data_IF_956359074549
#
_entry.id   IF_956359074549
#
_cell.length_a   1.000
_cell.length_b   1.000
_cell.length_c   1.000
_cell.angle_alpha   90.00
_cell.angle_beta   90.00
_cell.angle_gamma   90.00
#
_symmetry.space_group_name_H-M   'P 1'
#
loop_
_entity.id
_entity.type
_entity.pdbx_description
1 polymer ?
#
# COMPACT_ATOMS: atom_id res chain seq x y z
N UNK A 1 27.59 17.80 -15.68
CA UNK A 1 27.57 16.38 -16.18
C UNK A 1 28.73 15.44 -15.17
N UNK A 2 29.20 15.73 -13.73
CA UNK A 2 29.83 14.98 -12.98
C UNK A 2 29.54 14.73 -11.68
N UNK A 3 28.23 15.74 -11.22
CA UNK A 3 27.97 15.86 -9.77
C UNK A 3 26.97 14.66 -9.54
N UNK A 4 26.38 14.17 -10.66
CA UNK A 4 24.94 13.71 -10.48
C UNK A 4 24.76 12.08 -10.12
N UNK A 5 26.24 11.55 -10.00
CA UNK A 5 26.67 10.31 -9.77
C UNK A 5 26.77 9.83 -8.80
N UNK A 6 26.67 10.59 -7.42
CA UNK A 6 26.83 10.51 -5.88
C UNK A 6 25.66 10.21 -4.98
N UNK A 7 24.47 9.87 -5.12
CA UNK A 7 23.30 9.60 -4.79
C UNK A 7 22.18 8.45 -5.38
N UNK A 8 22.79 8.11 -6.74
CA UNK A 8 21.87 6.86 -7.41
C UNK A 8 22.67 5.61 -7.33
N UNK A 9 23.03 5.07 -5.98
CA UNK A 9 23.27 3.35 -6.19
C UNK A 9 23.30 3.11 -4.35
N UNK A 10 21.80 3.01 -4.51
CA UNK A 10 21.30 2.21 -3.04
C UNK A 10 20.45 1.02 -3.34
N UNK A 11 20.32 0.76 -4.52
CA UNK A 11 19.27 -0.03 -4.59
C UNK A 11 20.01 -0.80 -5.22
N UNK A 12 21.18 -1.76 -5.41
CA UNK A 12 21.79 -2.94 -5.48
C UNK A 12 20.61 -3.88 -5.06
N UNK A 13 19.02 -4.08 -4.97
CA UNK A 13 18.15 -4.64 -4.36
C UNK A 13 18.83 -6.42 -5.42
N UNK A 14 19.22 -7.04 -4.84
CA UNK A 14 19.95 -8.40 -5.82
C UNK A 14 18.30 -9.37 -5.68
N UNK A 15 18.03 -9.49 -7.01
CA UNK A 15 17.31 -10.74 -7.35
C UNK A 15 18.21 -12.35 -7.49
N UNK A 16 19.50 -12.30 -7.26
CA UNK A 16 20.46 -13.44 -7.59
C UNK A 16 19.81 -14.89 -6.49
N UNK A 17 19.29 -14.38 -5.35
CA UNK A 17 18.27 -15.63 -4.97
C UNK A 17 16.63 -15.62 -4.36
N UNK A 18 16.07 -15.09 -6.02
CA UNK A 18 14.16 -15.27 -6.06
C UNK A 18 13.40 -15.35 -4.84
N UNK A 19 14.01 -14.03 -3.84
CA UNK A 19 12.80 -13.22 -3.39
C UNK A 19 12.52 -12.23 -3.13
N UNK A 20 11.67 -11.47 -2.65
CA UNK A 20 11.55 -9.63 -2.35
C UNK A 20 11.57 -9.44 -0.59
N UNK A 21 12.74 -9.07 -1.08
CA UNK A 21 13.16 -8.46 0.92
C UNK A 21 12.15 -7.59 1.01
N UNK A 22 11.47 -8.02 1.88
CA UNK A 22 10.37 -6.65 2.09
C UNK A 22 10.88 -5.76 3.05
N UNK A 23 12.04 -6.70 4.18
CA UNK A 23 12.40 -5.72 5.20
C UNK A 23 13.41 -4.78 4.77
N UNK A 24 14.49 -5.16 3.77
CA UNK A 24 15.16 -3.78 2.98
C UNK A 24 14.43 -2.84 2.22
N UNK A 25 13.43 -2.93 1.67
CA UNK A 25 12.26 -2.41 1.19
C UNK A 25 11.54 -1.27 1.99
N UNK A 26 11.28 -1.84 3.32
CA UNK A 26 10.54 -1.39 4.32
C UNK A 26 12.09 -0.27 5.09
N UNK A 27 12.89 -0.41 5.36
CA UNK A 27 13.98 0.51 5.65
C UNK A 27 14.15 1.42 4.97
N UNK A 28 14.42 1.30 3.69
CA UNK A 28 14.50 2.07 2.61
C UNK A 28 13.27 3.09 2.57
N UNK A 29 11.92 2.63 2.80
CA UNK A 29 10.79 3.77 2.84
C UNK A 29 10.73 4.26 4.43
N UNK A 30 11.29 4.07 5.31
CA UNK A 30 11.86 4.51 6.74
C UNK A 30 12.82 5.62 6.46
N UNK A 31 13.74 5.16 5.85
CA UNK A 31 14.81 6.59 5.33
C UNK A 31 14.41 7.66 4.91
N UNK A 32 13.15 7.51 3.73
CA UNK A 32 12.43 8.55 3.28
C UNK A 32 11.50 9.26 3.97
N UNK A 33 11.01 8.83 5.23
CA UNK A 33 10.06 9.46 5.72
C UNK A 33 10.91 9.82 6.88
N UNK A 34 12.06 9.14 7.54
CA UNK A 34 13.00 10.23 8.49
C UNK A 34 13.41 11.45 7.61
N UNK A 35 13.78 11.04 6.09
CA UNK A 35 14.25 12.58 5.61
C UNK A 35 13.41 13.94 5.76
N UNK A 36 12.36 13.14 5.30
CA UNK A 36 11.20 14.14 5.26
C UNK A 36 10.68 14.88 6.28
N UNK A 37 10.81 14.05 7.18
CA UNK A 37 10.29 14.82 8.62
C UNK A 37 11.43 15.83 8.92
N UNK A 38 12.73 15.51 9.32
CA UNK A 38 13.89 16.52 9.30
C UNK A 38 14.05 17.80 8.25
N UNK A 39 13.30 17.53 7.21
CA UNK A 39 13.29 18.67 6.15
C UNK A 39 12.80 19.65 6.63
N UNK A 40 13.31 21.16 6.32
CA UNK A 40 12.61 22.23 6.24
C UNK A 40 11.85 22.67 5.17
N UNK A 41 10.87 23.64 5.51
CA UNK A 41 9.71 24.22 5.02
C UNK A 41 10.33 24.44 2.91
N UNK A 42 9.77 23.81 2.42
CA UNK A 42 9.42 24.28 1.25
C UNK A 42 9.12 25.92 0.68
N UNK A 43 9.30 26.55 -0.69
CA UNK A 43 8.60 27.19 -0.97
C UNK A 43 7.55 26.39 -2.18
N UNK A 44 6.24 26.43 -1.44
CA UNK A 44 4.77 26.29 -2.29
C UNK A 44 4.77 26.78 -3.54
N UNK A 45 4.83 27.96 -3.46
CA UNK A 45 4.68 28.74 -5.08
C UNK A 45 5.67 28.34 -6.23
N UNK A 46 6.82 28.50 -5.90
CA UNK A 46 7.72 27.86 -6.46
C UNK A 46 7.79 26.11 -6.94
N UNK A 47 7.19 25.65 -6.36
CA UNK A 47 6.66 23.93 -6.67
C UNK A 47 5.84 23.77 -7.58
N UNK A 48 4.51 24.56 -7.02
CA UNK A 48 3.68 24.69 -7.85
C UNK A 48 3.33 24.97 -9.42
N UNK A 49 4.59 26.30 -9.65
CA UNK A 49 5.00 27.00 -10.92
C UNK A 49 5.69 25.48 -11.89
N UNK A 50 6.73 25.21 -10.95
CA UNK A 50 7.13 23.76 -11.42
C UNK A 50 6.78 22.95 -11.95
N UNK A 51 5.32 22.55 -11.29
CA UNK A 51 4.59 21.25 -11.85
C UNK A 51 3.53 21.46 -12.87
N UNK A 52 3.00 22.73 -12.89
CA UNK A 52 2.24 22.72 -14.04
C UNK A 52 3.15 23.42 -15.56
N UNK A 53 4.31 23.50 -15.45
CA UNK A 53 5.65 23.60 -16.27
C UNK A 53 5.82 21.92 -17.32
N UNK A 54 6.13 21.48 -15.91
CA UNK A 54 6.15 19.84 -16.03
C UNK A 54 4.90 18.96 -16.92
N UNK A 55 3.64 19.89 -16.39
CA UNK A 55 2.68 18.88 -17.06
C UNK A 55 2.01 19.42 -18.39
N UNK A 56 3.01 18.58 -19.07
CA UNK A 56 2.92 18.95 -21.14
C UNK A 56 2.63 17.57 -21.61
N UNK A 57 2.22 16.55 -21.35
CA UNK A 57 1.72 15.53 -21.59
C UNK A 57 0.20 16.11 -21.91
N UNK A 58 -0.11 15.74 -22.75
CA UNK A 58 -1.87 15.46 -22.82
C UNK A 58 -2.68 14.69 -21.69
N UNK A 59 -2.32 13.75 -21.60
CA UNK A 59 -2.92 13.02 -20.14
C UNK A 59 -2.40 13.68 -19.11
N UNK A 60 -1.19 14.57 -18.44
CA UNK A 60 -1.09 15.01 -17.45
C UNK A 60 -1.96 16.62 -17.83
N UNK A 61 -1.91 17.16 -18.50
CA UNK A 61 -2.58 18.56 -18.79
C UNK A 61 -4.15 18.36 -18.63
N UNK A 62 -4.76 17.04 -18.63
CA UNK A 62 -6.20 16.52 -18.19
C UNK A 62 -6.15 15.66 -16.82
N UNK A 63 -5.05 15.54 -15.86
CA UNK A 63 -5.00 15.06 -14.87
C UNK A 63 -4.72 15.83 -13.81
N UNK A 64 -4.03 17.09 -14.04
CA UNK A 64 -3.28 18.82 -13.14
C UNK A 64 -4.32 18.89 -13.14
N UNK A 65 -5.20 19.59 -13.57
CA UNK A 65 -6.49 20.23 -12.88
C UNK A 65 -7.68 19.54 -11.68
N UNK A 66 -7.60 18.41 -12.22
CA UNK A 66 -8.34 17.26 -10.97
C UNK A 66 -7.37 17.12 -9.74
N UNK A 67 -5.94 17.05 -9.92
CA UNK A 67 -5.19 16.96 -8.59
C UNK A 67 -4.82 18.35 -8.16
N UNK A 68 -5.10 19.30 -8.81
CA UNK A 68 -4.17 20.89 -8.58
C UNK A 68 -4.81 21.37 -6.96
N UNK A 69 -6.36 20.95 -6.74
CA UNK A 69 -6.80 21.23 -5.38
C UNK A 69 -6.18 20.87 -3.92
N UNK A 70 -5.92 19.57 -3.86
CA UNK A 70 -5.61 18.84 -3.47
C UNK A 70 -3.89 18.78 -3.27
N UNK A 71 -3.06 18.93 -4.38
CA UNK A 71 -1.56 19.57 -4.59
C UNK A 71 -1.89 20.96 -3.46
N UNK A 72 -2.13 21.85 -3.73
CA UNK A 72 -2.48 23.30 -2.90
C UNK A 72 -2.99 22.88 -1.43
N UNK A 73 -3.99 22.31 -1.05
CA UNK A 73 -4.29 21.70 0.28
C UNK A 73 -2.90 21.33 0.97
N UNK A 74 -2.26 20.42 0.26
CA UNK A 74 -1.22 19.90 0.85
C UNK A 74 0.46 20.62 1.05
N UNK A 75 0.13 21.50 0.20
CA UNK A 75 1.24 22.85 0.50
C UNK A 75 0.84 23.61 1.41
N UNK A 76 -0.61 24.26 1.59
CA UNK A 76 -1.09 24.40 3.26
C UNK A 76 -0.60 23.81 4.29
N UNK A 77 -0.84 22.66 4.01
CA UNK A 77 -0.55 21.57 5.18
C UNK A 77 0.98 21.60 5.37
N UNK A 78 1.87 22.05 4.87
CA UNK A 78 3.64 22.17 5.23
C UNK A 78 3.91 20.70 4.44
N UNK A 79 3.73 20.68 3.38
CA UNK A 79 4.10 19.00 3.00
C UNK A 79 5.31 19.72 2.18
N UNK A 80 5.39 20.89 1.00
CA UNK A 80 6.23 21.29 0.62
C UNK A 80 7.44 21.62 1.12
N UNK A 81 8.59 20.69 1.47
CA UNK A 81 9.84 20.76 1.91
C UNK A 81 10.91 21.50 0.75
N UNK A 82 12.29 21.37 1.80
CA UNK A 82 13.97 22.01 0.65
C UNK A 82 13.94 20.17 0.84
N UNK A 83 14.04 19.86 -0.64
CA UNK A 83 14.63 18.69 -0.85
C UNK A 83 16.24 18.41 -1.11
N UNK A 84 16.44 17.13 -1.23
CA UNK A 84 17.86 16.80 -2.07
C UNK A 84 18.07 17.91 -2.90
N UNK A 85 19.31 18.34 -3.32
CA UNK A 85 19.83 19.35 -4.37
C UNK A 85 19.27 20.80 -4.01
N UNK A 86 18.35 21.31 -3.57
CA UNK A 86 18.12 22.56 -2.49
C UNK A 86 16.89 22.94 -3.32
N UNK A 87 15.80 22.12 -4.20
CA UNK A 87 14.98 22.37 -4.72
C UNK A 87 14.03 22.49 -3.72
N UNK A 88 12.56 22.62 -4.16
CA UNK A 88 11.18 22.71 -2.95
C UNK A 88 10.25 22.10 -4.03
N UNK A 89 10.13 20.93 -2.92
CA UNK A 89 9.09 20.05 -4.12
C UNK A 89 8.14 19.13 -2.30
N UNK A 90 6.99 19.05 -2.95
CA UNK A 90 5.79 18.05 -2.13
C UNK A 90 6.85 16.59 -2.10
N UNK A 91 7.00 16.04 -0.63
CA UNK A 91 7.25 14.43 -0.17
C UNK A 91 6.80 13.68 -0.71
N UNK A 92 5.47 13.82 -1.07
CA UNK A 92 4.72 12.53 -2.26
C UNK A 92 5.34 12.91 -3.58
N UNK A 93 6.09 14.12 -3.82
CA UNK A 93 6.57 14.45 -5.25
C UNK A 93 8.19 13.78 -5.27
N UNK A 94 8.94 14.18 -4.02
CA UNK A 94 10.00 13.46 -3.80
C UNK A 94 9.64 11.66 -3.67
N UNK A 95 8.63 11.11 -2.92
CA UNK A 95 8.49 10.30 -3.43
C UNK A 95 8.28 8.84 -4.30
N UNK A 96 7.40 10.06 -5.19
CA UNK A 96 6.62 9.66 -6.43
C UNK A 96 8.42 9.31 -7.73
N UNK A 97 9.76 10.41 -7.52
CA UNK A 97 11.05 9.92 -8.22
C UNK A 97 11.15 8.39 -8.02
N UNK A 98 11.55 7.78 -6.47
CA UNK A 98 11.83 6.55 -6.49
C UNK A 98 11.07 5.49 -6.72
N UNK A 99 9.45 6.09 -6.16
CA UNK A 99 8.70 5.43 -7.29
C UNK A 99 8.94 4.60 -8.93
N UNK A 100 9.05 6.23 -9.47
CA UNK A 100 9.25 6.57 -10.79
C UNK A 100 10.05 5.14 -11.58
N UNK A 101 11.54 5.43 -10.71
CA UNK A 101 12.44 4.40 -11.16
C UNK A 101 12.62 3.34 -10.66
N UNK A 102 11.58 2.61 -9.68
CA UNK A 102 11.60 1.33 -9.07
C UNK A 102 10.71 1.19 -10.63
N UNK A 103 9.86 1.55 -11.35
CA UNK A 103 9.10 1.14 -12.17
C UNK A 103 9.32 1.32 -13.46
N UNK A 104 10.13 2.07 -13.68
CA UNK A 104 11.68 2.10 -15.18
C UNK A 104 11.85 0.69 -15.16
N UNK A 105 12.26 0.12 -14.11
CA UNK A 105 13.25 -0.69 -13.79
C UNK A 105 12.10 -2.11 -14.31
N UNK A 106 11.24 -1.80 -13.84
CA UNK A 106 10.08 -3.34 -14.26
C UNK A 106 9.90 -3.81 -12.76
N UNK A 107 10.19 -3.14 -11.65
CA UNK A 107 9.99 -3.52 -10.23
C UNK A 107 8.90 -2.74 -9.22
N UNK A 108 7.97 -3.09 -9.89
CA UNK A 108 6.53 -2.72 -9.61
C UNK A 108 6.05 -2.68 -7.86
N UNK A 109 5.99 -4.58 -7.79
CA UNK A 109 5.93 -4.40 -6.96
C UNK A 109 6.83 -4.13 -5.27
N UNK A 110 7.92 -3.76 -5.72
CA UNK A 110 9.01 -2.83 -4.97
C UNK A 110 8.26 -1.52 -4.36
N UNK A 111 8.11 -0.82 -5.86
CA UNK A 111 7.59 0.16 -5.42
C UNK A 111 6.12 -0.19 -5.09
N UNK A 112 5.20 -0.70 -4.91
CA UNK A 112 3.94 -0.68 -4.51
C UNK A 112 4.45 -0.76 -3.14
N UNK A 113 5.41 -1.91 -2.70
CA UNK A 113 6.04 -1.79 -1.12
C UNK A 113 6.17 -0.60 -0.32
N UNK A 114 7.35 -0.56 -1.34
CA UNK A 114 7.87 1.05 -0.56
C UNK A 114 6.75 2.11 -0.78
N UNK A 115 6.06 2.62 -1.75
CA UNK A 115 4.45 3.54 -0.92
C UNK A 115 3.46 3.38 -0.04
N UNK A 116 3.35 1.87 0.11
CA UNK A 116 2.51 1.31 1.49
C UNK A 116 3.21 1.68 2.34
N UNK A 117 4.21 1.38 2.65
CA UNK A 117 5.47 1.15 3.78
C UNK A 117 5.25 2.76 3.98
N UNK A 118 5.37 3.29 3.26
CA UNK A 118 6.15 5.36 3.73
C UNK A 118 4.43 5.18 4.25
N UNK A 119 3.69 5.39 3.47
CA UNK A 119 1.93 5.84 4.18
C UNK A 119 1.51 4.99 5.28
N UNK A 120 2.33 3.86 5.48
CA UNK A 120 1.62 3.72 6.69
C UNK A 120 2.40 4.52 7.97
N UNK A 121 3.71 4.57 7.47
CA UNK A 121 4.62 5.48 8.89
C UNK A 121 3.99 6.92 9.11
N UNK A 122 4.67 7.84 7.35
CA UNK A 122 3.89 9.04 7.58
C UNK A 122 2.06 9.07 6.78
N UNK A 123 0.94 9.17 7.41
CA UNK A 123 -0.22 8.92 6.69
C UNK A 123 -0.38 10.10 6.21
N UNK A 124 -0.63 10.03 4.89
CA UNK A 124 -1.14 11.37 3.73
C UNK A 124 -2.61 11.14 3.32
N UNK A 125 -3.41 10.12 3.95
CA UNK A 125 -4.68 10.28 3.27
C UNK A 125 -4.96 10.03 2.04
N UNK A 126 -6.24 9.11 1.90
CA UNK A 126 -6.73 9.03 0.47
C UNK A 126 -6.38 9.90 -0.51
N UNK A 127 -6.59 11.15 -0.61
CA UNK A 127 -6.24 12.39 -1.27
C UNK A 127 -5.30 12.29 -1.93
N UNK A 128 -3.55 12.19 -0.95
CA UNK A 128 -2.66 11.92 -0.81
C UNK A 128 -2.19 10.64 -2.04
N UNK A 129 -2.66 9.59 -1.70
CA UNK A 129 -2.29 8.26 -2.59
C UNK A 129 -2.70 8.65 -3.74
N UNK A 130 -4.09 9.53 -3.97
CA UNK A 130 -4.55 9.30 -5.07
C UNK A 130 -3.82 10.69 -5.95
N UNK A 131 -2.77 11.32 -5.48
CA UNK A 131 -1.76 11.93 -6.51
C UNK A 131 -0.66 11.43 -6.91
N UNK A 132 -0.56 10.12 -6.51
CA UNK A 132 0.88 9.38 -6.51
C UNK A 132 1.01 9.34 -8.54
N UNK A 133 0.00 8.43 -9.38
CA UNK A 133 0.03 8.48 -10.28
C UNK A 133 0.33 9.76 -11.51
N UNK A 134 -0.11 10.83 -10.74
CA UNK A 134 0.59 12.25 -11.51
C UNK A 134 2.09 12.87 -11.41
N UNK A 135 2.40 12.32 -9.95
CA UNK A 135 3.92 12.66 -9.93
C UNK A 135 4.92 11.66 -10.15
N UNK A 136 4.22 10.51 -10.43
CA UNK A 136 5.04 9.03 -11.00
C UNK A 136 5.19 9.61 -12.67
N UNK A 137 4.39 9.92 -13.19
CA UNK A 137 4.02 10.28 -14.43
C UNK A 137 5.03 11.91 -14.35
N UNK A 138 4.85 12.42 -14.19
CA UNK A 138 5.87 13.88 -14.08
C UNK A 138 7.11 13.55 -14.37
N UNK A 139 7.60 12.71 -13.15
CA UNK A 139 9.13 12.35 -13.17
C UNK A 139 9.50 11.23 -14.22
N UNK A 140 8.59 9.98 -14.74
CA UNK A 140 8.60 9.03 -15.86
C UNK A 140 9.00 10.05 -17.14
N UNK A 141 8.11 11.20 -17.28
CA UNK A 141 8.22 12.12 -18.98
C UNK A 141 9.87 13.14 -18.43
N UNK A 142 10.51 13.29 -17.09
CA UNK A 142 11.20 14.14 -16.90
C UNK A 142 13.18 13.23 -17.50
N UNK A 143 12.49 11.67 -16.71
CA UNK A 143 13.68 10.93 -17.42
C UNK A 143 13.77 10.33 -18.22
N UNK A 144 12.56 10.65 -19.40
CA UNK A 144 12.41 10.49 -20.91
C UNK A 144 11.45 9.03 -20.99
N UNK A 145 11.10 8.57 -19.69
CA UNK A 145 10.07 7.15 -20.19
C UNK A 145 8.88 7.79 -20.14
N UNK A 146 8.64 7.90 -21.88
CA UNK A 146 7.22 8.22 -21.88
C UNK A 146 6.24 7.10 -21.62
N UNK A 147 6.29 6.07 -22.03
CA UNK A 147 5.76 4.73 -22.27
C UNK A 147 5.40 4.69 -20.08
N UNK A 148 5.92 5.02 -19.67
CA UNK A 148 5.66 4.84 -18.25
C UNK A 148 5.02 5.57 -18.00
N UNK A 149 5.16 7.22 -18.50
CA UNK A 149 4.51 8.30 -17.91
C UNK A 149 3.44 8.16 -18.65
N UNK A 150 2.43 7.70 -19.43
CA UNK A 150 1.07 7.60 -20.09
C UNK A 150 0.78 6.47 -19.25
N UNK A 151 1.50 5.07 -19.04
CA UNK A 151 0.95 3.72 -18.25
C UNK A 151 0.76 4.62 -16.46
N UNK A 152 1.21 4.95 -16.05
CA UNK A 152 0.73 5.80 -14.91
C UNK A 152 -0.72 6.84 -15.15
N UNK A 153 -0.92 7.51 -16.20
CA UNK A 153 -2.08 8.33 -15.98
C UNK A 153 -3.56 7.08 -16.66
N UNK A 154 -3.20 6.06 -17.51
CA UNK A 154 -4.11 5.37 -17.51
C UNK A 154 -5.27 5.11 -16.90
N UNK A 155 -6.32 5.23 -17.50
CA UNK A 155 -7.34 4.84 -16.43
C UNK A 155 -7.93 3.69 -16.35
N UNK A 156 -7.76 3.74 -14.84
CA UNK A 156 -7.96 1.76 -14.42
C UNK A 156 -9.16 1.93 -13.15
N UNK A 157 -10.15 1.45 -13.37
CA UNK A 157 -11.51 1.64 -12.68
C UNK A 157 -10.92 1.13 -11.44
N UNK A 158 -11.61 1.38 -10.05
CA UNK A 158 -10.97 0.92 -8.79
C UNK A 158 -11.51 -0.40 -8.37
N UNK A 159 -11.42 -1.15 -7.53
CA UNK A 159 -11.69 -2.28 -6.90
C UNK A 159 -11.24 -2.16 -5.31
N UNK A 160 -12.00 -3.24 -4.21
CA UNK A 160 -11.87 -3.39 -3.18
C UNK A 160 -11.85 -5.08 -3.28
N UNK A 161 -10.55 -5.49 -2.65
CA UNK A 161 -9.79 -6.94 -2.48
C UNK A 161 -9.87 -7.05 -1.19
N UNK A 162 -10.10 -8.36 -0.38
CA UNK A 162 -10.04 -8.52 0.60
C UNK A 162 -9.73 -9.85 0.86
N UNK A 163 -8.38 -9.42 1.79
CA UNK A 163 -7.58 -11.27 1.93
C UNK A 163 -7.87 -11.48 3.25
N UNK A 164 -8.38 -12.30 3.67
CA UNK A 164 -8.90 -13.02 4.84
C UNK A 164 -7.83 -14.27 5.21
N UNK A 165 -7.99 -14.59 6.41
CA UNK A 165 -7.37 -15.93 6.74
C UNK A 165 -6.70 -15.76 8.11
N UNK A 166 -6.54 -16.67 9.15
CA UNK A 166 -5.91 -16.90 10.08
C UNK A 166 -4.54 -16.18 10.16
N UNK A 167 -4.17 -16.14 11.39
CA UNK A 167 -2.65 -15.83 11.78
C UNK A 167 -1.65 -16.54 11.05
N UNK A 168 -0.79 -16.59 10.21
CA UNK A 168 0.70 -17.20 9.62
C UNK A 168 -0.27 -17.91 8.50
N UNK A 169 -1.29 -17.71 7.73
CA UNK A 169 -1.62 -18.22 6.47
C UNK A 169 -1.06 -17.55 5.48
N UNK A 170 -0.40 -16.17 5.66
CA UNK A 170 0.60 -15.38 4.55
C UNK A 170 -0.09 -14.23 4.02
N UNK A 171 -1.21 -13.60 4.40
CA UNK A 171 -2.36 -12.54 4.07
C UNK A 171 -1.44 -11.34 3.77
N UNK A 172 -0.38 -10.67 4.08
CA UNK A 172 0.35 -9.97 4.11
C UNK A 172 1.34 -10.19 3.30
N UNK A 173 1.54 -11.47 3.02
CA UNK A 173 2.66 -11.56 2.02
C UNK A 173 2.05 -11.48 0.31
N UNK A 174 0.69 -12.20 0.84
CA UNK A 174 -0.20 -11.80 -1.01
C UNK A 174 -0.64 -10.71 -1.16
N UNK A 175 -0.59 -9.56 -0.46
CA UNK A 175 -1.40 -8.57 -0.56
C UNK A 175 -0.40 -7.70 -0.85
N UNK A 176 0.89 -7.66 -0.69
CA UNK A 176 2.29 -7.09 -1.08
C UNK A 176 2.46 -7.66 -2.53
N UNK A 177 2.53 -8.98 -3.14
CA UNK A 177 2.71 -9.65 -4.16
C UNK A 177 1.84 -9.44 -5.23
N UNK A 178 0.01 -8.51 -4.79
CA UNK A 178 -1.00 -8.31 -5.81
C UNK A 178 -0.84 -7.04 -6.18
N UNK A 179 -0.61 -6.15 -4.75
CA UNK A 179 -0.83 -4.69 -4.76
C UNK A 179 -0.24 -3.93 -5.87
N UNK A 180 0.76 -4.03 -6.74
CA UNK A 180 1.19 -3.52 -7.79
C UNK A 180 0.55 -3.86 -9.19
N UNK A 181 -0.26 -5.05 -8.93
CA UNK A 181 -0.99 -5.47 -10.15
C UNK A 181 -2.50 -4.88 -10.48
N UNK A 182 -2.75 -4.03 -9.02
CA UNK A 182 -3.92 -3.20 -9.20
C UNK A 182 -4.35 -2.59 -9.13
N UNK A 183 -4.74 -1.44 -10.12
CA UNK A 183 -5.10 -0.16 -10.21
C UNK A 183 -4.10 0.25 -10.65
N UNK A 184 -4.22 2.11 -10.80
CA UNK A 184 -2.86 3.10 -10.94
C UNK A 184 -1.80 3.17 -10.30
N UNK A 185 -0.39 3.07 -11.00
CA UNK A 185 0.95 3.47 -10.30
C UNK A 185 0.66 4.10 -8.93
N UNK A 186 1.05 4.01 -7.82
CA UNK A 186 1.88 2.71 -7.59
C UNK A 186 1.54 1.18 -7.44
N UNK A 187 0.05 0.76 -7.57
CA UNK A 187 -0.69 -0.26 -7.13
C UNK A 187 -1.83 -0.15 -6.44
N UNK A 188 -2.17 -0.66 -5.24
CA UNK A 188 -3.13 -0.89 -4.70
C UNK A 188 -3.03 -0.31 -3.59
N UNK A 189 -3.56 0.55 -2.62
CA UNK A 189 -3.62 0.69 -1.30
C UNK A 189 -3.30 -0.70 -0.08
N UNK A 190 -2.71 -1.26 0.41
CA UNK A 190 -2.90 -2.28 1.12
C UNK A 190 -2.68 -1.52 2.59
N UNK A 191 -4.18 -2.34 2.81
CA UNK A 191 -4.26 -1.54 4.26
C UNK A 191 -4.67 -2.84 5.24
N UNK A 192 -4.01 -2.53 6.22
CA UNK A 192 -3.49 -3.92 7.66
C UNK A 192 -4.38 -3.35 8.88
N UNK A 193 -5.10 -4.41 9.37
CA UNK A 193 -5.41 -4.18 10.68
C UNK A 193 -4.62 -4.00 11.71
N UNK A 194 -3.49 -4.55 11.35
CA UNK A 194 -2.42 -4.79 12.67
C UNK A 194 -1.64 -3.08 12.72
N UNK A 195 -1.64 -2.50 11.49
CA UNK A 195 -1.42 -1.28 11.34
C UNK A 195 -2.33 -0.60 12.13
N UNK A 196 -3.34 -0.21 11.61
CA UNK A 196 -4.53 0.47 12.12
C UNK A 196 -4.66 0.28 13.77
N UNK A 197 -4.30 -1.08 13.88
CA UNK A 197 -4.28 -1.24 15.60
C UNK A 197 -3.26 -0.28 16.19
N UNK A 198 -2.02 -0.61 15.97
CA UNK A 198 -1.01 0.31 16.40
C UNK A 198 -0.88 2.12 16.23
N UNK A 199 -1.27 2.06 14.81
CA UNK A 199 -1.78 3.61 14.78
C UNK A 199 -2.96 4.18 15.68
N UNK A 200 -4.06 3.34 16.15
CA UNK A 200 -4.39 3.87 16.94
C UNK A 200 -4.18 3.94 18.78
N UNK A 201 -2.82 3.27 18.70
CA UNK A 201 -2.54 3.48 20.02
C UNK A 201 -1.20 4.42 20.14
N UNK A 202 -1.37 4.96 18.80
CA UNK A 202 -0.18 5.98 18.92
C UNK A 202 1.39 5.27 18.58
N UNK A 203 1.45 4.06 18.23
CA UNK A 203 2.56 3.19 18.20
C UNK A 203 2.98 3.60 16.64
N UNK A 204 4.44 3.03 16.29
CA UNK A 204 4.81 2.39 15.24
C UNK A 204 4.57 1.34 14.70
N UNK A 205 4.02 0.84 13.30
CA UNK A 205 3.88 -0.81 12.95
C UNK A 205 4.58 -1.51 13.72
N UNK A 206 5.91 -1.80 13.91
CA UNK A 206 6.68 -2.72 14.20
C UNK A 206 6.60 -2.82 16.28
N UNK A 207 5.97 -1.86 16.89
CA UNK A 207 5.37 -1.96 18.08
C UNK A 207 4.83 -3.02 18.40
N UNK A 208 5.48 -4.23 19.27
CA UNK A 208 4.47 -4.79 19.53
C UNK A 208 3.37 -4.34 20.70
N UNK A 209 2.09 -4.50 20.53
CA UNK A 209 1.08 -4.18 21.38
C UNK A 209 0.81 -5.23 22.63
N UNK A 210 0.79 -4.92 23.57
CA UNK A 210 0.33 -6.07 24.64
C UNK A 210 -1.10 -6.10 25.20
N UNK A 211 -1.55 -7.26 25.32
CA UNK A 211 -2.97 -8.02 25.46
C UNK A 211 -4.19 -7.51 25.61
N UNK A 212 -4.62 -5.92 26.13
CA UNK A 212 -4.93 -4.72 26.50
C UNK A 212 -5.63 -4.35 25.18
N UNK A 213 -4.74 -4.38 24.03
CA UNK A 213 -5.39 -3.66 22.64
C UNK A 213 -5.78 -4.87 21.96
N UNK A 214 -6.23 -6.13 22.46
CA UNK A 214 -6.73 -7.07 21.59
C UNK A 214 -8.00 -7.62 22.48
N UNK A 215 -8.71 -6.31 22.23
CA UNK A 215 -10.56 -6.62 23.16
C UNK A 215 -11.02 -6.57 22.11
N UNK A 216 -12.25 -6.78 22.21
CA UNK A 216 -13.58 -6.82 21.33
C UNK A 216 -13.57 -4.61 20.87
N UNK A 217 -13.81 -4.27 22.12
CA UNK A 217 -13.63 -2.64 21.60
C UNK A 217 -13.13 -2.16 20.46
N UNK A 218 -11.29 -2.60 21.28
CA UNK A 218 -10.23 -2.71 20.62
C UNK A 218 -10.23 -2.75 18.83
N UNK A 219 -10.93 -3.92 18.82
CA UNK A 219 -11.07 -5.10 17.14
C UNK A 219 -12.22 -3.65 16.62
N UNK A 220 -13.16 -3.54 17.49
CA UNK A 220 -14.08 -2.96 16.65
C UNK A 220 -13.63 -1.61 16.37
N UNK A 221 -13.13 -0.65 16.89
CA UNK A 221 -12.40 0.90 16.63
C UNK A 221 -11.63 0.65 15.69
N UNK A 222 -10.44 -0.73 15.55
CA UNK A 222 -9.77 -1.06 14.35
C UNK A 222 -10.55 -1.21 13.12
N UNK A 223 -11.19 -1.94 13.28
CA UNK A 223 -12.56 -2.41 11.90
C UNK A 223 -12.68 -1.05 11.35
N UNK A 224 -13.57 -0.02 12.54
CA UNK A 224 -13.99 1.17 11.79
C UNK A 224 -13.56 1.94 10.87
N UNK A 225 -12.21 2.04 11.57
CA UNK A 225 -11.23 3.09 11.18
C UNK A 225 -10.44 2.08 10.03
N UNK A 226 -10.23 1.09 9.51
CA UNK A 226 -9.80 0.31 8.40
C UNK A 226 -10.76 0.50 7.14
N UNK A 227 -12.20 0.28 8.19
CA UNK A 227 -13.40 0.39 6.55
C UNK A 227 -13.41 2.00 6.14
N UNK A 228 -13.26 3.05 6.95
CA UNK A 228 -13.90 4.19 6.66
C UNK A 228 -12.47 4.55 5.88
N UNK A 229 -11.26 4.30 6.34
CA UNK A 229 -10.02 4.48 5.28
C UNK A 229 -10.27 4.11 3.90
N UNK A 230 -10.49 2.43 3.75
CA UNK A 230 -10.96 1.84 2.56
C UNK A 230 -11.89 2.76 1.70
N UNK A 231 -13.20 3.03 2.22
CA UNK A 231 -14.31 3.71 1.47
C UNK A 231 -13.53 5.08 0.98
N UNK A 232 -13.02 5.84 1.86
CA UNK A 232 -12.03 6.98 1.04
C UNK A 232 -11.32 6.80 0.31
N UNK A 233 -10.46 6.05 0.04
CA UNK A 233 -9.81 5.59 -1.03
C UNK A 233 -10.33 4.97 -2.41
N UNK A 234 -11.45 4.14 -1.94
CA UNK A 234 -11.82 4.30 -3.44
C UNK A 234 -13.30 5.44 -3.99
N UNK A 235 -13.40 6.03 -3.15
CA UNK A 235 -14.13 6.93 -3.10
C UNK A 235 -12.87 8.27 -4.17
N UNK A 236 -11.67 8.13 -3.82
CA UNK A 236 -10.81 8.97 -4.76
C UNK A 236 -9.93 8.28 -5.75
N UNK A 237 -11.51 7.20 -5.95
CA UNK A 237 -10.79 6.47 -7.18
C UNK A 237 -9.39 5.51 -7.23
N UNK A 238 -8.81 5.20 -6.12
CA UNK A 238 -7.83 4.40 -5.74
C UNK A 238 -8.56 2.79 -5.35
N UNK A 239 -7.63 1.74 -5.91
CA UNK A 239 -7.68 0.11 -5.47
C UNK A 239 -7.44 0.07 -3.91
N UNK A 240 -8.21 -0.67 -3.70
CA UNK A 240 -7.83 -1.09 -2.17
C UNK A 240 -7.54 -2.84 -2.00
N UNK A 241 -6.61 -3.11 -1.03
CA UNK A 241 -6.64 -4.50 -0.23
C UNK A 241 -6.64 -4.39 0.82
N UNK A 242 -7.52 -4.64 1.39
CA UNK A 242 -7.93 -5.13 3.09
C UNK A 242 -7.20 -6.27 3.05
N UNK A 243 -6.30 -6.39 4.43
CA UNK A 243 -5.59 -7.39 5.03
C UNK A 243 -5.63 -7.55 6.66
N UNK A 244 -6.49 -8.61 6.52
CA UNK A 244 -7.43 -8.52 7.87
C UNK A 244 -7.63 -9.80 8.22
N UNK A 245 -7.65 -10.58 9.87
CA UNK A 245 -8.34 -11.63 9.89
C UNK A 245 -9.45 -11.88 8.91
N UNK A 246 -10.35 -11.05 9.39
CA UNK A 246 -11.70 -11.24 9.11
C UNK A 246 -12.58 -13.07 9.30
N UNK A 247 -12.27 -13.15 10.28
CA UNK A 247 -12.87 -14.19 11.10
C UNK A 247 -14.48 -14.07 10.66
N UNK A 248 -15.12 -12.89 11.29
CA UNK A 248 -16.25 -12.42 11.44
C UNK A 248 -16.85 -12.16 10.66
N UNK A 249 -18.32 -13.12 10.65
CA UNK A 249 -19.42 -12.87 9.13
C UNK A 249 -19.50 -11.51 9.01
N UNK A 250 -19.84 -10.73 10.10
CA UNK A 250 -20.06 -9.46 9.67
C UNK A 250 -19.04 -8.36 9.38
N UNK A 251 -18.18 -8.47 9.45
CA UNK A 251 -16.80 -7.84 9.21
C UNK A 251 -16.83 -8.11 7.70
N UNK A 252 -17.01 -9.10 6.88
CA UNK A 252 -17.05 -9.42 6.05
C UNK A 252 -18.36 -9.11 5.04
N UNK A 253 -19.56 -8.62 5.44
CA UNK A 253 -20.43 -8.61 5.02
C UNK A 253 -20.49 -6.92 4.59
N UNK A 254 -19.51 -6.44 6.10
CA UNK A 254 -19.48 -4.90 6.10
C UNK A 254 -18.06 -4.53 5.16
N UNK A 255 -17.24 -5.13 4.38
CA UNK A 255 -16.31 -4.72 3.69
C UNK A 255 -17.16 -5.08 2.23
N UNK A 256 -18.04 -6.05 2.50
CA UNK A 256 -18.88 -5.88 0.46
C UNK A 256 -19.80 -5.12 0.72
N UNK A 257 -20.29 -4.54 1.67
CA UNK A 257 -21.30 -3.39 1.32
C UNK A 257 -20.47 -1.94 0.75
N UNK A 258 -19.09 -1.76 1.24
CA UNK A 258 -18.13 -1.09 1.32
C UNK A 258 -17.94 -0.87 -0.56
N UNK A 259 -17.88 -2.27 -0.93
CA UNK A 259 -17.96 -2.35 -2.36
C UNK A 259 -18.72 -1.76 -3.13
N UNK A 260 -19.52 -2.28 -2.69
CA UNK A 260 -21.63 -1.77 -3.54
C UNK A 260 -20.87 -0.49 -2.88
N UNK A 261 -21.57 0.22 -1.93
CA UNK A 261 -21.92 1.74 -1.80
C UNK A 261 -20.78 2.24 -2.88
N UNK A 262 -19.59 1.96 -2.66
CA UNK A 262 -18.40 2.64 -3.33
C UNK A 262 -18.55 2.38 -5.29
N UNK A 263 -19.86 1.38 -5.29
CA UNK A 263 -19.73 1.50 -7.00
C UNK A 263 -18.53 0.75 -7.46
N UNK A 264 -17.68 -0.16 -6.74
CA UNK A 264 -16.65 -1.01 -7.21
C UNK A 264 -16.71 -2.66 -7.34
N UNK A 265 -15.71 -3.17 -8.26
CA UNK A 265 -16.24 -4.69 -8.15
C UNK A 265 -15.44 -5.20 -6.72
N UNK A 266 -15.88 -5.97 -6.21
CA UNK A 266 -15.34 -6.49 -4.85
C UNK A 266 -14.82 -7.93 -4.88
N UNK A 267 -13.61 -8.02 -4.30
CA UNK A 267 -13.29 -9.62 -4.91
C UNK A 267 -12.99 -10.09 -3.22
N UNK A 268 -13.57 -11.16 -2.14
CA UNK A 268 -13.22 -11.36 -1.12
C UNK A 268 -12.17 -12.97 -1.42
N UNK A 269 -10.94 -13.34 -0.72
CA UNK A 269 -10.20 -14.40 -1.15
C UNK A 269 -9.70 -14.33 0.62
N UNK A 270 -10.07 -16.15 0.74
CA UNK A 270 -9.76 -16.29 2.48
C UNK A 270 -9.05 -17.24 2.11
N UNK A 271 -7.79 -17.51 2.53
CA UNK A 271 -6.63 -18.09 2.88
C UNK A 271 -6.51 -19.18 4.07
N UNK A 272 -6.31 -20.44 3.79
CA UNK A 272 -6.68 -21.73 4.71
C UNK A 272 -5.25 -22.67 4.71
N UNK A 273 -4.60 -22.72 5.69
CA UNK A 273 -3.27 -23.93 6.24
C UNK A 273 -3.89 -24.62 7.37
N UNK A 274 -3.25 -25.44 7.74
CA UNK A 274 -3.67 -26.52 9.05
C UNK A 274 -2.70 -26.38 9.91
N UNK A 275 -3.40 -26.06 11.21
CA UNK A 275 -3.07 -25.30 12.56
C UNK A 275 -1.41 -25.29 12.22
N UNK A 276 -1.11 -26.92 12.56
CA UNK A 276 0.55 -26.46 12.88
C UNK A 276 1.48 -26.17 12.06
N UNK A 277 1.03 -25.46 11.11
CA UNK A 277 2.04 -24.66 9.50
C UNK A 277 1.59 -23.32 10.28
N UNK A 278 0.44 -22.84 10.78
CA UNK A 278 0.51 -21.70 11.09
C UNK A 278 1.48 -21.85 12.35
N UNK A 279 1.30 -22.40 13.27
CA UNK A 279 1.92 -22.10 14.83
C UNK A 279 3.57 -22.35 14.25
N UNK A 280 4.22 -22.93 13.57
CA UNK A 280 5.56 -22.68 12.66
C UNK A 280 5.95 -21.66 12.37
N UNK A 281 4.84 -21.25 11.09
CA UNK A 281 5.26 -19.93 10.65
C UNK A 281 5.32 -18.43 11.61
N UNK A 282 4.17 -18.57 12.86
CA UNK A 282 4.26 -17.55 13.84
C UNK A 282 5.08 -17.53 14.56
N UNK A 283 5.70 -18.89 14.90
CA UNK A 283 7.21 -18.68 15.84
C UNK A 283 8.32 -18.10 14.74
N UNK A 284 8.51 -18.82 13.62
CA UNK A 284 9.73 -18.60 13.12
C UNK A 284 9.84 -16.95 12.91
N UNK A 285 8.69 -16.31 12.71
CA UNK A 285 8.73 -15.00 12.18
C UNK A 285 9.38 -13.39 13.51
N UNK A 286 9.93 -12.46 12.70
CA UNK A 286 10.33 -11.69 13.50
C UNK A 286 10.14 -10.47 12.46
N UNK A 287 9.73 -9.46 13.26
CA UNK A 287 10.10 -7.87 12.67
C UNK A 287 8.70 -7.36 11.56
N UNK A 288 7.93 -7.83 11.93
CA UNK A 288 6.58 -7.81 11.12
C UNK A 288 5.50 -6.94 12.00
N UNK A 289 4.51 -6.34 11.30
CA UNK A 289 3.67 -5.58 12.10
C UNK A 289 2.96 -6.54 12.99
N UNK A 290 2.63 -7.47 13.09
CA UNK A 290 1.54 -8.93 13.42
C UNK A 290 1.79 -8.97 14.91
N UNK A 291 1.15 -9.30 16.38
CA UNK A 291 1.97 -9.88 17.03
C UNK A 291 1.54 -10.89 17.84
N UNK A 292 0.49 -11.69 16.67
CA UNK A 292 -0.36 -12.68 17.02
C UNK A 292 0.88 -14.10 17.16
N UNK A 293 0.57 -14.90 18.63
CA UNK A 293 1.61 -15.55 19.03
C UNK A 293 0.93 -17.04 18.12
N UNK A 294 1.96 -18.07 18.35
CA UNK A 294 1.25 -19.63 18.54
C UNK A 294 -0.24 -19.77 19.52
N UNK A 295 -0.36 -18.97 20.58
CA UNK A 295 -1.16 -19.00 21.36
C UNK A 295 -2.64 -18.35 20.17
N UNK A 296 -2.56 -17.06 19.74
CA UNK A 296 -3.58 -16.82 19.59
C UNK A 296 -3.70 -17.20 17.78
N UNK A 297 -3.19 -18.57 17.38
CA UNK A 297 -3.62 -19.20 16.48
C UNK A 297 -4.17 -20.20 17.28
N UNK A 298 -3.82 -20.77 18.00
CA UNK A 298 -4.73 -22.00 18.77
C UNK A 298 -6.55 -21.19 18.91
N UNK A 299 -6.22 -19.95 19.34
CA UNK A 299 -7.52 -18.82 20.38
C UNK A 299 -8.07 -18.95 18.85
N UNK A 300 -7.48 -18.68 17.71
CA UNK A 300 -8.39 -18.59 16.54
C UNK A 300 -8.84 -19.94 15.79
N UNK A 301 -8.21 -21.16 15.94
CA UNK A 301 -8.14 -22.58 15.25
C UNK A 301 -9.72 -22.42 15.88
N UNK A 302 -10.58 -22.48 17.40
CA UNK A 302 -11.52 -22.50 18.61
C UNK A 302 -12.59 -21.81 17.73
N UNK A 303 -12.32 -21.15 16.68
CA UNK A 303 -13.24 -19.96 16.25
C UNK A 303 -13.79 -20.64 14.87
N UNK A 304 -15.04 -20.12 14.69
CA UNK A 304 -15.79 -20.93 14.19
C UNK A 304 -15.87 -19.77 12.68
N UNK A 305 -15.60 -19.72 11.46
CA UNK A 305 -14.70 -19.03 10.12
C UNK A 305 -16.46 -18.67 9.60
N UNK A 306 -17.34 -19.40 9.92
CA UNK A 306 -19.16 -19.10 9.24
C UNK A 306 -18.98 -19.48 7.96
N UNK A 307 -20.01 -19.06 7.39
CA UNK A 307 -19.96 -19.22 5.63
C UNK A 307 -18.98 -18.07 4.78
N UNK A 308 -18.08 -18.56 3.76
CA UNK A 308 -17.89 -18.05 3.12
C UNK A 308 -18.33 -17.81 1.58
N UNK A 309 -19.73 -17.53 1.58
CA UNK A 309 -20.47 -17.76 0.45
C UNK A 309 -20.27 -16.47 -0.63
N UNK A 310 -19.17 -16.05 -1.75
CA UNK A 310 -18.85 -15.03 -2.57
C UNK A 310 -17.30 -14.91 -2.41
N UNK A 311 -16.72 -15.67 -1.42
CA UNK A 311 -15.46 -15.66 -0.96
C UNK A 311 -14.48 -16.97 -2.31
N UNK A 312 -13.65 -16.63 -2.39
CA UNK A 312 -12.30 -17.66 -3.29
C UNK A 312 -11.53 -18.17 -1.92
N UNK A 313 -12.06 -19.37 -1.98
CA UNK A 313 -10.85 -20.35 -0.57
C UNK A 313 -9.37 -20.82 -1.59
N UNK A 314 -8.72 -20.83 -0.60
CA UNK A 314 -7.38 -20.94 -1.11
C UNK A 314 -6.36 -21.65 0.03
N UNK A 315 -6.10 -22.74 -0.53
CA UNK A 315 -5.32 -23.90 0.44
C UNK A 315 -3.60 -22.85 0.42
N UNK A 316 -2.94 -22.69 1.13
CA UNK A 316 -1.70 -22.38 1.46
C UNK A 316 -0.74 -23.27 1.25
N UNK A 317 -0.60 -24.70 0.56
CA UNK A 317 0.08 -25.56 0.75
C UNK A 317 0.68 -25.93 -0.58
N UNK A 318 1.05 -24.58 -1.26
CA UNK A 318 1.93 -24.65 -2.31
C UNK A 318 3.19 -23.99 -2.41
N UNK A 319 3.97 -23.33 -3.31
CA UNK A 319 4.92 -22.21 -3.47
C UNK A 319 4.03 -21.11 -3.41
N UNK A 320 4.62 -20.01 -2.87
CA UNK A 320 3.69 -18.89 -3.12
C UNK A 320 3.53 -18.29 -4.55
N UNK A 321 4.28 -18.33 -5.63
CA UNK A 321 4.06 -17.77 -6.75
C UNK A 321 2.71 -18.74 -7.92
N UNK A 322 2.71 -19.76 -7.21
CA UNK A 322 1.31 -20.43 -7.56
C UNK A 322 0.13 -19.98 -6.54
N UNK A 323 0.41 -19.98 -5.59
CA UNK A 323 -0.77 -19.02 -4.72
C UNK A 323 -0.95 -17.91 -5.22
N UNK A 324 -0.14 -16.91 -6.00
CA UNK A 324 -0.59 -16.01 -6.41
C UNK A 324 -0.93 -15.49 -7.70
N UNK A 325 -0.77 -16.97 -8.57
CA UNK A 325 -1.60 -16.60 -10.09
C UNK A 325 -2.44 -17.16 -9.70
N UNK A 326 -2.93 -18.36 -8.46
CA UNK A 326 -4.04 -18.35 -8.73
C UNK A 326 -5.77 -17.50 -8.44
N UNK A 327 -4.48 -16.66 -7.22
CA UNK A 327 -5.43 -14.74 -6.86
C UNK A 327 -5.59 -14.27 -7.83
N UNK A 328 -4.32 -14.11 -8.40
CA UNK A 328 -4.54 -13.56 -10.21
C UNK A 328 -5.44 -13.95 -10.53
N UNK A 329 -5.83 -15.38 -11.08
CA UNK A 329 -6.85 -15.75 -12.20
C UNK A 329 -8.19 -15.63 -11.07
N UNK A 330 -8.20 -15.33 -9.61
CA UNK A 330 -9.80 -14.79 -9.60
C UNK A 330 -9.96 -13.36 -9.75
N UNK A 331 -9.04 -12.32 -9.40
CA UNK A 331 -9.12 -11.32 -9.65
C UNK A 331 -9.49 -10.97 -11.39
N UNK A 332 -9.08 -11.73 -12.28
CA UNK A 332 -8.90 -11.24 -13.59
C UNK A 332 -10.66 -11.79 -13.83
N UNK A 333 -11.02 -12.62 -13.43
CA UNK A 333 -12.36 -13.18 -13.33
C UNK A 333 -13.14 -12.26 -13.70
N UNK A 334 -14.06 -11.76 -15.09
CA UNK A 334 -15.39 -11.39 -14.64
C UNK A 334 -16.38 -11.79 -14.58
N UNK A 335 -17.02 -11.05 -13.10
CA UNK A 335 -18.15 -11.52 -12.85
C UNK A 335 -19.11 -10.75 -13.28
#
# INVERSE_FOLDING_TARGET
MAAQAATGNAIEISLEQGGLDASALHRFADGIVARHAAAPGGDAGAFLTQIERLAAAEAQRREWPRQRPQIERRARAQRVRQLPAGTSGDILYDLADQLAALLHDGRAAEANIVANRYLDIAPQGATGWATLPLFVSLHAIDTGDAVLAEAALAPSPPRLVVIGGRSGTGKSTLARLLGARIGRAPGARVLRSDVFRKRLAGLAPETRLPPAHYTRHSDEATYEALFESAYDHLACGSSVILDAVFLSRSERDVAEAIAFRADVPFTGIWLEAPERDLIARVSARSGDASDATAEVVREQARLAVGELAGWHRMRVNRPIELIVAAARGVLERKR
#
